data_IF_048775343090
#
_entry.id   IF_048775343090
#
_cell.length_a   1.000
_cell.length_b   1.000
_cell.length_c   1.000
_cell.angle_alpha   90.00
_cell.angle_beta   90.00
_cell.angle_gamma   90.00
#
_symmetry.space_group_name_H-M   'P 1'
#
loop_
_entity.id
_entity.type
_entity.pdbx_description
1 polymer ?
#
# COMPACT_ATOMS: atom_id res chain seq x y z
N UNK A 1 -7.55 9.36 19.32
CA UNK A 1 -6.24 9.04 20.18
C UNK A 1 -6.54 8.58 21.45
N UNK A 2 -6.65 7.14 21.84
CA UNK A 2 -6.95 6.62 23.23
C UNK A 2 -6.05 6.64 24.27
N UNK A 3 -6.58 7.45 25.71
CA UNK A 3 -5.87 7.11 26.85
C UNK A 3 -6.38 6.04 27.46
N UNK A 4 -5.21 4.79 27.89
CA UNK A 4 -5.41 3.97 29.04
C UNK A 4 -4.78 4.15 30.18
N UNK A 5 -5.53 3.81 31.33
CA UNK A 5 -4.57 3.14 32.20
C UNK A 5 -4.54 2.11 32.48
N UNK A 6 -3.27 1.49 32.30
CA UNK A 6 -2.90 -0.03 32.81
C UNK A 6 -1.44 0.51 33.16
N UNK A 7 -1.18 -0.67 34.25
CA UNK A 7 -0.09 -0.86 34.82
C UNK A 7 1.07 -1.47 33.98
N UNK A 8 0.39 -2.49 33.10
CA UNK A 8 1.18 -3.23 31.81
C UNK A 8 1.19 -2.73 30.53
N UNK A 9 1.73 -2.58 29.61
CA UNK A 9 2.06 -2.51 28.08
C UNK A 9 2.56 -3.49 27.26
N UNK A 10 2.39 -3.93 26.41
CA UNK A 10 3.39 -4.65 25.61
C UNK A 10 3.33 -4.07 24.56
N UNK A 11 4.76 -4.29 24.61
CA UNK A 11 5.86 -3.73 23.18
C UNK A 11 6.76 -4.60 22.49
N UNK A 12 6.72 -4.10 21.43
CA UNK A 12 7.91 -5.29 20.40
C UNK A 12 8.91 -4.31 20.33
N UNK A 13 10.05 -4.76 20.96
CA UNK A 13 10.96 -4.49 20.34
C UNK A 13 12.16 -5.65 19.89
N UNK A 14 12.88 -4.88 18.73
CA UNK A 14 13.17 -5.90 17.66
C UNK A 14 12.48 -7.01 17.27
N UNK A 15 12.12 -8.17 17.65
CA UNK A 15 11.40 -8.98 17.00
C UNK A 15 10.82 -10.00 18.67
N UNK A 16 11.12 -9.14 19.60
CA UNK A 16 10.57 -9.93 21.05
C UNK A 16 9.24 -9.22 21.10
N UNK A 17 8.14 -9.48 22.03
CA UNK A 17 6.94 -8.74 22.94
C UNK A 17 7.30 -9.22 24.18
N UNK A 18 7.62 -7.60 24.46
CA UNK A 18 7.54 -7.33 26.07
C UNK A 18 6.87 -6.81 26.69
N UNK A 19 6.66 -7.22 27.88
CA UNK A 19 5.59 -6.60 28.70
C UNK A 19 6.03 -5.29 29.79
N UNK A 20 5.83 -4.35 30.06
CA UNK A 20 6.61 -3.56 30.34
C UNK A 20 5.88 -2.88 31.59
N UNK A 21 6.18 -2.81 33.09
CA UNK A 21 5.12 -2.36 33.76
C UNK A 21 5.55 -0.88 33.83
N UNK A 22 4.13 -0.22 33.63
CA UNK A 22 4.35 1.01 34.08
C UNK A 22 3.68 1.88 35.18
N UNK A 23 4.49 3.19 35.31
CA UNK A 23 3.97 4.22 36.99
C UNK A 23 2.33 4.36 36.68
N UNK A 24 1.79 4.53 37.66
CA UNK A 24 0.29 4.96 37.26
C UNK A 24 0.22 6.04 36.86
N UNK A 25 1.09 6.79 37.29
CA UNK A 25 1.39 8.35 36.41
C UNK A 25 1.59 7.97 34.87
N UNK A 26 1.64 6.99 34.04
CA UNK A 26 1.77 6.79 32.61
C UNK A 26 0.25 6.78 32.15
N UNK A 27 0.45 7.54 30.52
CA UNK A 27 -0.25 7.96 30.02
C UNK A 27 0.11 6.74 28.13
N UNK A 28 -1.05 5.69 28.57
CA UNK A 28 -0.81 4.84 27.08
C UNK A 28 -1.56 5.45 26.05
N UNK A 29 -0.56 6.04 24.88
CA UNK A 29 -1.13 6.37 23.30
C UNK A 29 -1.30 5.35 22.46
N UNK A 30 -2.61 5.21 22.01
CA UNK A 30 -2.30 4.24 21.01
C UNK A 30 -2.96 4.68 19.76
N UNK A 31 -2.56 4.17 18.30
CA UNK A 31 -2.88 4.75 17.03
C UNK A 31 -4.35 3.54 17.08
N UNK A 32 -5.16 4.19 16.38
CA UNK A 32 -6.36 2.94 16.02
C UNK A 32 -5.71 2.01 14.79
N UNK A 33 -5.86 0.66 14.85
CA UNK A 33 -5.40 -0.24 14.24
C UNK A 33 -6.10 -0.07 12.64
N UNK A 34 -5.17 0.07 11.58
CA UNK A 34 -6.00 -0.05 10.16
C UNK A 34 -6.76 -1.25 9.99
N UNK A 35 -7.82 -0.99 9.21
CA UNK A 35 -9.01 -1.93 8.89
C UNK A 35 -8.27 -2.75 7.67
N UNK A 36 -7.62 -4.18 8.16
CA UNK A 36 -7.27 -4.93 6.82
C UNK A 36 -8.20 -5.07 5.83
N UNK A 37 -7.74 -4.48 4.39
CA UNK A 37 -8.57 -4.89 3.46
C UNK A 37 -8.55 -6.57 2.52
N UNK A 38 -10.35 -7.17 2.82
CA UNK A 38 -10.22 -7.80 3.00
C UNK A 38 -9.73 -8.41 1.55
N UNK A 39 -10.44 -7.84 0.61
CA UNK A 39 -9.99 -8.04 -1.25
C UNK A 39 -8.79 -7.19 -1.71
N UNK A 40 -7.48 -6.81 -1.28
CA UNK A 40 -6.44 -6.10 -1.97
C UNK A 40 -6.40 -6.03 -3.05
N UNK A 41 -6.89 -7.11 -3.98
CA UNK A 41 -6.44 -7.13 -5.75
C UNK A 41 -8.14 -6.55 -6.11
N UNK A 42 -8.66 -6.34 -5.69
CA UNK A 42 -10.10 -5.53 -5.64
C UNK A 42 -9.90 -4.51 -5.76
N UNK A 43 -9.16 -3.89 -4.68
CA UNK A 43 -9.04 -2.76 -3.83
C UNK A 43 -8.40 -1.86 -4.72
N UNK A 44 -6.92 -2.84 -5.40
CA UNK A 44 -5.72 -2.08 -6.07
C UNK A 44 -6.62 -1.50 -7.29
N UNK A 45 -7.62 -2.27 -7.79
CA UNK A 45 -8.28 -2.49 -9.26
C UNK A 45 -9.13 -1.50 -9.39
N UNK A 46 -9.77 -1.13 -7.85
CA UNK A 46 -10.73 0.27 -7.76
C UNK A 46 -9.89 1.08 -8.32
N UNK A 47 -9.12 1.34 -7.44
CA UNK A 47 -7.88 2.55 -6.94
C UNK A 47 -7.14 3.38 -8.27
N UNK A 48 -7.07 2.25 -9.42
CA UNK A 48 -6.40 2.68 -10.45
C UNK A 48 -7.31 3.34 -11.53
N UNK A 49 -8.53 2.53 -11.46
CA UNK A 49 -10.10 3.10 -12.24
C UNK A 49 -10.30 4.15 -11.72
N UNK A 50 -10.59 4.77 -10.28
CA UNK A 50 -11.47 5.51 -9.96
C UNK A 50 -10.28 6.52 -9.33
N UNK A 51 -9.60 7.42 -9.78
CA UNK A 51 -8.31 7.71 -10.18
C UNK A 51 -8.84 9.15 -9.52
N UNK A 52 -8.22 9.67 -8.15
CA UNK A 52 -8.40 11.41 -7.51
C UNK A 52 -7.99 12.02 -8.16
N UNK A 53 -8.67 13.12 -8.82
CA UNK A 53 -8.29 14.35 -9.17
C UNK A 53 -7.37 14.60 -10.61
N UNK A 54 -7.34 13.21 -10.83
CA UNK A 54 -6.70 13.45 -12.34
C UNK A 54 -7.62 12.37 -13.04
N UNK A 55 -7.43 12.05 -14.69
CA UNK A 55 -7.25 10.73 -15.36
C UNK A 55 -6.86 9.68 -14.64
N UNK A 56 -7.62 8.77 -14.81
CA UNK A 56 -7.03 7.09 -14.83
C UNK A 56 -5.53 6.83 -15.42
N UNK A 57 -4.96 5.99 -15.43
CA UNK A 57 -3.58 5.51 -15.80
C UNK A 57 -3.86 4.92 -17.50
N UNK A 58 -5.30 4.17 -17.57
CA UNK A 58 -5.46 4.19 -18.82
C UNK A 58 -5.18 5.30 -20.21
N UNK A 59 -5.93 6.40 -19.35
CA UNK A 59 -6.59 7.78 -20.33
C UNK A 59 -4.83 8.49 -20.25
N UNK A 60 -4.51 8.17 -19.26
CA UNK A 60 -2.85 8.72 -19.17
C UNK A 60 -1.80 7.93 -20.43
N UNK A 61 -1.77 6.98 -20.53
CA UNK A 61 -1.18 5.74 -21.52
C UNK A 61 -2.02 6.55 -22.65
N UNK A 62 -2.61 6.19 -22.77
CA UNK A 62 -3.77 6.52 -24.29
C UNK A 62 -2.92 7.92 -24.70
N UNK A 63 -3.23 8.99 -23.84
CA UNK A 63 -3.24 9.84 -24.06
C UNK A 63 -1.21 10.48 -24.81
N UNK A 64 -0.79 9.66 -24.32
CA UNK A 64 1.04 9.82 -24.14
C UNK A 64 1.23 9.05 -25.70
N UNK A 65 0.53 7.46 -26.24
CA UNK A 65 1.15 7.42 -26.82
C UNK A 65 0.31 7.44 -28.30
N UNK A 66 -0.67 8.32 -28.10
CA UNK A 66 -1.20 9.80 -29.40
C UNK A 66 -0.42 10.50 -29.60
N UNK A 67 1.00 11.12 -28.93
CA UNK A 67 1.58 12.11 -28.95
C UNK A 67 2.90 11.34 -29.39
N UNK A 68 3.15 10.20 -28.64
CA UNK A 68 4.68 9.83 -29.16
C UNK A 68 4.37 8.13 -29.07
N UNK A 69 4.48 7.52 -30.01
CA UNK A 69 4.54 6.02 -30.24
C UNK A 69 5.53 5.52 -29.63
N UNK A 70 6.38 5.78 -29.86
CA UNK A 70 7.40 5.33 -28.97
C UNK A 70 8.23 5.55 -26.86
N UNK A 71 7.22 6.35 -26.63
CA UNK A 71 7.02 6.77 -25.47
C UNK A 71 7.61 5.88 -24.32
N UNK A 72 8.25 6.21 -23.45
CA UNK A 72 9.05 5.30 -22.38
C UNK A 72 8.17 5.85 -21.03
N UNK A 73 8.18 4.61 -20.24
CA UNK A 73 7.66 4.90 -18.82
C UNK A 73 8.38 4.38 -18.06
N UNK A 74 8.89 5.52 -16.69
CA UNK A 74 9.67 4.78 -15.64
C UNK A 74 8.45 4.85 -14.25
N UNK A 75 8.51 3.55 -13.60
CA UNK A 75 7.74 2.76 -12.44
C UNK A 75 8.76 3.64 -11.44
N UNK A 76 8.62 4.45 -10.44
CA UNK A 76 9.05 4.42 -9.58
C UNK A 76 8.29 4.08 -8.00
N UNK A 77 9.06 3.06 -7.42
CA UNK A 77 8.54 2.39 -6.38
C UNK A 77 9.81 2.90 -5.39
N UNK A 78 9.25 2.28 -3.78
CA UNK A 78 9.99 2.82 -2.56
C UNK A 78 11.15 1.47 -2.94
N UNK A 79 12.00 1.80 -1.87
CA UNK A 79 13.19 0.72 -1.59
C UNK A 79 12.61 -0.61 -0.65
N UNK A 80 13.84 -1.24 -0.19
CA UNK A 80 12.89 -2.45 0.44
C UNK A 80 13.23 -1.97 1.77
N UNK A 81 13.53 -1.02 2.43
CA UNK A 81 13.16 -0.76 3.87
C UNK A 81 11.51 -0.15 4.19
N UNK A 82 10.50 0.17 2.75
CA UNK A 82 9.38 0.13 3.16
C UNK A 82 8.60 -1.29 3.36
N UNK A 83 7.76 -1.43 4.27
CA UNK A 83 6.78 -2.65 3.91
C UNK A 83 5.34 -2.38 3.18
N UNK A 84 5.86 -2.20 1.71
CA UNK A 84 5.09 -2.30 0.62
C UNK A 84 4.65 -3.82 -0.15
N UNK A 85 3.76 -4.19 -0.23
CA UNK A 85 3.43 -5.11 -1.35
C UNK A 85 3.65 -5.35 -2.71
N UNK A 86 4.56 -5.48 -3.30
CA UNK A 86 4.84 -5.50 -4.83
C UNK A 86 4.33 -6.65 -5.20
N UNK A 87 4.38 -7.63 -5.18
CA UNK A 87 4.01 -9.14 -5.65
C UNK A 87 3.42 -9.97 -4.50
N UNK A 88 3.01 -10.90 -5.20
CA UNK A 88 1.49 -11.93 -5.28
C UNK A 88 0.21 -11.03 -5.26
N UNK A 89 -0.90 -11.83 -4.95
CA UNK A 89 -2.14 -11.43 -4.97
C UNK A 89 -2.64 -10.28 -4.59
N UNK A 90 -1.69 -10.00 -3.28
CA UNK A 90 -1.98 -8.86 -3.06
C UNK A 90 -0.97 -7.63 -3.37
N UNK A 91 -0.34 -7.63 -4.37
CA UNK A 91 0.56 -7.10 -5.28
C UNK A 91 0.21 -5.46 -5.81
N UNK A 92 0.55 -4.49 -5.56
CA UNK A 92 0.55 -3.34 -6.22
C UNK A 92 1.18 -3.30 -7.82
N UNK A 93 2.73 -4.05 -8.34
CA UNK A 93 2.84 -3.36 -9.30
C UNK A 93 2.53 -4.17 -10.41
N UNK A 94 2.00 -4.93 -10.25
CA UNK A 94 1.59 -6.14 -11.38
C UNK A 94 -0.01 -5.17 -11.87
N UNK A 95 -0.86 -5.12 -11.31
CA UNK A 95 -1.70 -4.06 -12.08
C UNK A 95 -1.58 -3.01 -13.06
N UNK A 96 -0.79 -2.10 -11.91
CA UNK A 96 -0.32 -0.90 -12.75
C UNK A 96 0.10 -1.18 -14.13
N UNK A 97 1.47 -2.31 -13.99
CA UNK A 97 2.15 -2.60 -15.34
C UNK A 97 1.12 -3.08 -16.23
N UNK A 98 0.16 -3.90 -16.17
CA UNK A 98 -1.01 -4.38 -16.98
C UNK A 98 -1.47 -3.50 -17.64
N UNK A 99 -2.21 -2.17 -16.89
CA UNK A 99 -2.40 -0.88 -17.66
C UNK A 99 -1.64 -0.25 -18.43
N UNK A 100 -0.21 -0.12 -18.38
CA UNK A 100 0.50 0.34 -18.89
C UNK A 100 0.77 -0.34 -20.49
N UNK A 101 0.77 -1.45 -20.41
CA UNK A 101 1.57 -2.38 -21.33
C UNK A 101 0.21 -2.99 -22.31
N UNK A 102 -1.15 -2.83 -21.48
CA UNK A 102 -2.12 -3.42 -22.11
C UNK A 102 -2.27 -4.86 -22.42
N UNK A 103 -1.48 -5.36 -21.91
CA UNK A 103 -0.95 -7.24 -21.84
C UNK A 103 -1.80 -7.48 -20.70
N UNK A 104 -3.06 -8.24 -20.67
CA UNK A 104 -3.58 -9.06 -20.14
C UNK A 104 -3.89 -10.17 -19.69
N UNK A 105 -2.46 -10.93 -20.15
CA UNK A 105 -2.04 -12.46 -19.86
C UNK A 105 -0.39 -12.82 -19.85
N UNK A 106 0.09 -12.85 -19.08
CA UNK A 106 1.26 -13.80 -18.51
C UNK A 106 0.99 -14.54 -17.39
N UNK A 107 0.11 -15.96 -17.48
CA UNK A 107 0.47 -17.37 -17.02
C UNK A 107 0.91 -18.28 -17.76
N UNK A 108 1.90 -18.04 -18.16
CA UNK A 108 2.84 -18.96 -19.00
C UNK A 108 4.49 -19.09 -18.27
#
# INVERSE_FOLDING_TARGET
MRVHRNETCKNKIANQMIDILLPESAKLFSMTKPIIITDPAWAVEQALRKSIGSPNLEEIVIRKLRSNRDCKVAIVISDNTRPVLYKGNAGILWPIIKKITGYWDFQR
#
